data_IF_216389794885
#
_entry.id   IF_216389794885
#
_cell.length_a   1.000
_cell.length_b   1.000
_cell.length_c   1.000
_cell.angle_alpha   90.00
_cell.angle_beta   90.00
_cell.angle_gamma   90.00
#
_symmetry.space_group_name_H-M   'P 1'
#
loop_
_entity.id
_entity.type
_entity.pdbx_description
1 polymer ?
#
# COMPACT_ATOMS: atom_id res chain seq x y z
N UNK A 1 45.69 -11.51 -70.72
CA UNK A 1 45.32 -12.30 -69.81
C UNK A 1 45.32 -11.56 -68.14
N UNK A 2 45.69 -10.12 -68.32
CA UNK A 2 45.85 -8.79 -67.46
C UNK A 2 44.44 -8.31 -67.49
N UNK A 3 43.37 -7.98 -67.79
CA UNK A 3 41.65 -7.86 -67.81
C UNK A 3 41.39 -9.04 -67.17
N UNK A 4 41.42 -10.14 -67.23
CA UNK A 4 40.33 -11.20 -66.11
C UNK A 4 41.38 -11.11 -64.45
N UNK A 5 42.90 -11.36 -64.74
CA UNK A 5 42.94 -11.04 -63.30
C UNK A 5 42.57 -9.90 -62.35
N UNK A 6 42.88 -8.40 -63.08
CA UNK A 6 41.74 -7.54 -62.27
C UNK A 6 40.59 -8.02 -61.98
N UNK A 7 39.52 -8.14 -62.47
CA UNK A 7 38.57 -8.48 -62.51
C UNK A 7 38.23 -9.63 -61.00
N UNK A 8 39.10 -10.51 -61.34
CA UNK A 8 39.50 -11.38 -59.96
C UNK A 8 39.57 -10.98 -58.83
N UNK A 9 40.42 -10.07 -58.93
CA UNK A 9 40.53 -9.60 -57.69
C UNK A 9 39.76 -8.22 -56.89
N UNK A 10 39.00 -7.51 -58.11
CA UNK A 10 37.85 -6.62 -57.48
C UNK A 10 36.59 -7.63 -56.70
N UNK A 11 36.31 -8.91 -57.68
CA UNK A 11 35.18 -9.18 -57.33
C UNK A 11 36.13 -9.86 -55.50
N UNK A 12 37.33 -10.41 -55.45
CA UNK A 12 37.63 -10.67 -54.17
C UNK A 12 37.67 -9.58 -53.44
N UNK A 13 38.36 -8.85 -53.39
CA UNK A 13 37.75 -7.12 -52.60
C UNK A 13 36.38 -7.24 -51.99
N UNK A 14 35.59 -7.34 -53.07
CA UNK A 14 34.07 -7.28 -53.05
C UNK A 14 33.37 -8.31 -51.95
N UNK A 15 33.68 -9.92 -52.26
CA UNK A 15 33.31 -10.87 -51.17
C UNK A 15 34.23 -10.38 -49.89
N UNK A 16 35.45 -10.00 -49.65
CA UNK A 16 35.95 -9.73 -48.29
C UNK A 16 35.14 -8.13 -47.50
N UNK A 17 34.53 -7.33 -48.38
CA UNK A 17 33.60 -6.68 -47.90
C UNK A 17 32.44 -6.91 -47.14
N UNK A 18 32.00 -7.38 -48.00
CA UNK A 18 30.45 -8.24 -47.91
C UNK A 18 31.02 -9.05 -46.53
N UNK A 19 31.27 -9.95 -46.40
CA UNK A 19 32.37 -10.65 -45.31
C UNK A 19 32.22 -10.09 -44.03
N UNK A 20 33.09 -9.05 -44.14
CA UNK A 20 33.36 -8.19 -43.15
C UNK A 20 32.45 -7.19 -42.76
N UNK A 21 31.09 -7.02 -43.32
CA UNK A 21 29.89 -6.29 -43.68
C UNK A 21 28.79 -7.43 -42.76
N UNK A 22 28.78 -8.65 -42.84
CA UNK A 22 27.76 -9.74 -42.48
C UNK A 22 28.47 -10.15 -41.11
N UNK A 23 29.57 -9.62 -40.65
CA UNK A 23 30.19 -10.04 -39.61
C UNK A 23 29.82 -9.15 -38.80
N UNK A 24 30.33 -7.90 -38.81
CA UNK A 24 29.66 -6.95 -38.01
C UNK A 24 28.30 -6.65 -38.21
N UNK A 25 27.10 -7.15 -38.98
CA UNK A 25 25.79 -7.59 -38.25
C UNK A 25 25.84 -7.99 -37.58
N UNK A 26 26.53 -9.77 -37.61
CA UNK A 26 25.87 -10.88 -36.50
C UNK A 26 26.58 -10.10 -35.26
N UNK A 27 27.94 -9.49 -34.80
CA UNK A 27 28.31 -8.98 -33.73
C UNK A 27 27.30 -7.51 -33.31
N UNK A 28 26.56 -7.13 -34.12
CA UNK A 28 25.49 -6.10 -33.53
C UNK A 28 24.34 -6.67 -32.84
N UNK A 29 23.90 -7.76 -33.58
CA UNK A 29 22.42 -8.08 -33.33
C UNK A 29 23.12 -9.69 -32.25
N UNK A 30 23.80 -10.16 -31.85
CA UNK A 30 24.29 -10.63 -31.11
C UNK A 30 24.42 -9.70 -29.68
N UNK A 31 25.20 -8.86 -29.37
CA UNK A 31 25.06 -7.89 -28.60
C UNK A 31 23.76 -7.55 -28.25
N UNK A 32 23.02 -7.18 -29.34
CA UNK A 32 21.56 -6.66 -29.02
C UNK A 32 20.83 -7.98 -28.24
N UNK A 33 20.77 -9.11 -28.54
CA UNK A 33 20.40 -10.33 -28.26
C UNK A 33 21.06 -10.69 -26.89
N UNK A 34 22.23 -10.79 -26.15
CA UNK A 34 23.04 -10.47 -24.96
C UNK A 34 22.00 -9.74 -24.17
N UNK A 35 21.76 -8.01 -24.61
CA UNK A 35 21.46 -6.99 -23.98
C UNK A 35 19.74 -7.33 -23.65
N UNK A 36 19.21 -8.18 -24.87
CA UNK A 36 17.36 -7.93 -24.43
C UNK A 36 17.57 -9.18 -23.71
N UNK A 37 18.41 -10.50 -23.47
CA UNK A 37 17.39 -11.74 -22.73
C UNK A 37 18.89 -12.05 -21.71
N UNK A 38 19.91 -11.17 -21.88
CA UNK A 38 20.30 -12.08 -20.39
C UNK A 38 20.78 -10.56 -19.59
N UNK A 39 20.69 -9.06 -20.22
CA UNK A 39 21.65 -8.00 -19.37
C UNK A 39 20.24 -7.29 -19.16
N UNK A 40 19.27 -7.19 -19.99
CA UNK A 40 17.79 -6.59 -19.43
C UNK A 40 16.88 -7.30 -18.63
N UNK A 41 16.87 -8.58 -18.43
CA UNK A 41 16.15 -9.17 -17.26
C UNK A 41 17.06 -8.87 -15.80
N UNK A 42 18.40 -8.44 -16.14
CA UNK A 42 19.26 -7.99 -15.10
C UNK A 42 19.19 -6.71 -14.33
N UNK A 43 18.81 -5.88 -15.45
CA UNK A 43 18.36 -4.73 -15.11
C UNK A 43 17.04 -4.64 -14.87
N UNK A 44 16.77 -4.82 -13.12
CA UNK A 44 15.79 -5.22 -12.48
C UNK A 44 14.45 -4.24 -12.68
N UNK A 45 13.60 -4.83 -12.53
CA UNK A 45 12.29 -4.35 -12.00
C UNK A 45 12.51 -2.28 -11.63
N UNK A 46 12.30 -1.35 -12.58
CA UNK A 46 12.68 -0.07 -12.15
C UNK A 46 12.26 0.14 -10.60
N UNK A 47 12.86 0.56 -9.61
CA UNK A 47 12.83 0.49 -8.60
C UNK A 47 12.65 2.53 -8.40
N UNK A 48 12.41 2.94 -9.41
CA UNK A 48 12.53 4.37 -10.13
C UNK A 48 11.14 4.60 -9.28
N UNK A 49 11.05 5.49 -8.06
CA UNK A 49 9.75 5.65 -7.40
C UNK A 49 9.75 7.22 -7.82
N UNK A 50 8.36 7.67 -8.14
CA UNK A 50 8.06 9.14 -8.31
C UNK A 50 7.74 9.77 -7.38
N UNK A 51 7.61 10.54 -6.68
CA UNK A 51 7.32 11.47 -5.92
C UNK A 51 5.93 12.00 -6.49
N UNK A 52 5.26 11.61 -5.42
CA UNK A 52 3.28 12.10 -5.42
C UNK A 52 2.66 12.58 -4.78
N UNK A 53 1.96 13.87 -5.16
CA UNK A 53 1.00 14.36 -4.08
C UNK A 53 -0.01 13.85 -3.85
N UNK A 54 -0.41 12.63 -2.48
CA UNK A 54 -1.52 12.27 -2.04
C UNK A 54 -2.81 13.15 -1.81
N UNK A 55 -2.24 14.21 -1.13
CA UNK A 55 -3.12 15.53 -0.85
C UNK A 55 -2.64 16.71 -0.54
N UNK A 56 -3.27 18.06 -0.93
CA UNK A 56 -2.40 19.45 -1.16
C UNK A 56 -3.30 20.00 0.59
N UNK A 57 -2.16 20.69 1.20
CA UNK A 57 -2.60 21.06 2.58
C UNK A 57 -3.54 22.05 2.51
N UNK A 58 -5.20 21.76 2.20
CA UNK A 58 -6.35 22.29 2.07
C UNK A 58 -6.84 22.01 3.36
N UNK A 59 -8.11 22.72 3.75
CA UNK A 59 -8.88 22.81 4.83
C UNK A 59 -9.81 22.03 4.50
N UNK A 60 -9.79 20.89 4.05
CA UNK A 60 -10.84 19.64 3.22
C UNK A 60 -10.91 18.11 3.87
N UNK A 61 -12.09 17.66 4.06
CA UNK A 61 -11.64 16.27 4.27
C UNK A 61 -11.26 15.00 3.09
N UNK A 62 -10.59 14.31 3.43
CA UNK A 62 -9.65 13.43 3.27
C UNK A 62 -10.94 12.36 2.38
N UNK A 63 -10.60 11.71 1.13
CA UNK A 63 -11.34 11.14 0.53
C UNK A 63 -11.51 10.25 1.36
N UNK A 64 -12.82 9.46 0.94
CA UNK A 64 -13.61 8.38 2.15
C UNK A 64 -13.61 8.37 3.18
N UNK A 65 -13.52 9.41 4.16
CA UNK A 65 -13.71 9.51 5.22
C UNK A 65 -14.99 9.17 5.70
N UNK A 66 -15.13 8.11 6.90
CA UNK A 66 -16.40 7.72 7.64
C UNK A 66 -16.06 7.31 8.88
N UNK A 67 -17.04 7.41 9.70
CA UNK A 67 -16.95 7.28 11.12
C UNK A 67 -18.17 6.33 11.41
N UNK A 68 -17.91 5.25 12.52
CA UNK A 68 -18.26 4.05 13.35
C UNK A 68 -20.16 4.70 13.78
N UNK A 69 -20.00 5.65 13.95
CA UNK A 69 -21.21 6.49 14.82
C UNK A 69 -21.69 7.16 13.77
N UNK A 70 -21.76 6.93 12.19
CA UNK A 70 -22.61 7.60 11.52
C UNK A 70 -24.12 6.50 12.12
N UNK A 71 -24.74 7.47 11.69
CA UNK A 71 -26.51 6.58 11.46
C UNK A 71 -26.56 5.72 9.64
N UNK A 72 -26.90 4.71 10.05
CA UNK A 72 -27.06 3.62 8.84
C UNK A 72 -28.66 3.54 8.47
N UNK A 73 -29.00 3.14 7.45
CA UNK A 73 -30.25 2.89 7.06
C UNK A 73 -31.12 1.38 7.89
N UNK A 74 -31.88 1.40 8.21
CA UNK A 74 -32.78 0.54 9.03
C UNK A 74 -32.39 -0.74 8.39
N UNK A 75 -32.26 -0.97 7.44
CA UNK A 75 -31.60 -2.72 6.57
C UNK A 75 -30.46 -3.27 7.50
N UNK A 76 -29.39 -2.10 7.48
CA UNK A 76 -28.37 -2.65 8.23
C UNK A 76 -28.46 -2.52 9.27
N UNK A 77 -27.62 -3.78 9.89
CA UNK A 77 -27.03 -4.11 11.22
C UNK A 77 -26.49 -3.12 11.64
N UNK A 78 -26.66 -2.26 12.66
CA UNK A 78 -25.68 -1.39 13.55
C UNK A 78 -24.95 -1.80 14.91
N UNK A 79 -25.26 -3.12 15.51
CA UNK A 79 -26.14 -3.48 16.65
C UNK A 79 -24.18 -3.33 16.96
N UNK A 80 -23.69 -2.53 18.14
CA UNK A 80 -22.03 -2.30 18.50
C UNK A 80 -21.38 -1.68 17.71
N UNK A 81 -21.67 -1.22 16.71
CA UNK A 81 -21.08 -0.39 15.88
C UNK A 81 -20.21 0.84 16.15
N UNK A 82 -20.99 1.67 17.04
CA UNK A 82 -20.75 2.87 17.22
C UNK A 82 -19.41 2.79 18.81
N UNK A 83 -19.79 1.41 18.87
CA UNK A 83 -18.89 1.12 19.95
C UNK A 83 -17.49 1.20 19.94
N UNK A 84 -17.23 0.60 18.46
CA UNK A 84 -16.16 0.82 18.03
C UNK A 84 -15.08 1.92 18.06
N UNK A 85 -15.81 3.03 18.40
CA UNK A 85 -14.92 4.08 18.54
C UNK A 85 -13.83 4.29 17.70
N UNK A 86 -14.42 3.96 16.70
CA UNK A 86 -13.28 4.02 15.08
C UNK A 86 -13.93 5.07 13.85
N UNK A 87 -13.09 5.31 13.10
CA UNK A 87 -13.29 6.17 11.78
C UNK A 87 -12.47 5.67 10.43
N UNK A 88 -12.25 6.06 9.67
CA UNK A 88 -11.46 5.72 8.60
C UNK A 88 -11.69 6.55 7.10
N UNK A 89 -10.22 6.87 6.13
CA UNK A 89 -10.21 8.12 5.55
C UNK A 89 -8.74 7.39 4.39
N UNK A 90 -9.11 7.95 3.58
CA UNK A 90 -7.74 7.95 2.55
C UNK A 90 -6.58 8.83 3.10
N UNK A 91 -5.18 8.84 2.45
CA UNK A 91 -4.28 9.88 3.15
C UNK A 91 -4.92 11.73 3.22
N UNK A 92 -4.54 11.74 4.94
CA UNK A 92 -4.95 13.47 4.72
C UNK A 92 -3.46 14.11 4.86
N UNK A 93 -3.73 15.59 4.83
CA UNK A 93 -2.81 16.82 4.70
C UNK A 93 -2.93 16.80 6.21
N UNK A 94 -1.69 17.87 6.13
CA UNK A 94 -1.63 18.29 7.67
C UNK A 94 -2.83 19.30 8.66
N UNK A 95 -3.73 19.88 7.30
CA UNK A 95 -4.75 20.59 7.83
C UNK A 95 -6.02 19.85 8.28
N UNK A 96 -6.14 18.48 7.08
CA UNK A 96 -7.54 17.55 7.33
C UNK A 96 -7.27 16.60 8.36
N UNK A 97 -5.92 16.65 8.79
CA UNK A 97 -5.92 15.59 9.79
C UNK A 97 -6.60 16.83 11.20
N UNK A 98 -5.77 17.82 11.71
CA UNK A 98 -6.79 18.54 12.28
C UNK A 98 -7.74 18.71 12.16
N UNK A 99 -8.49 18.74 11.01
CA UNK A 99 -10.21 18.42 10.48
C UNK A 99 -10.78 17.33 11.03
N UNK A 100 -10.21 16.43 10.81
CA UNK A 100 -10.51 14.90 11.35
C UNK A 100 -10.93 14.90 12.75
N UNK A 101 -9.69 15.81 13.99
CA UNK A 101 -9.43 15.43 14.96
C UNK A 101 -10.43 16.40 15.40
N UNK A 102 -11.00 17.55 15.38
CA UNK A 102 -11.69 18.68 15.44
C UNK A 102 -13.78 18.15 15.73
N UNK A 103 -13.62 16.79 14.64
CA UNK A 103 -15.11 16.27 14.50
C UNK A 103 -14.88 14.58 15.50
N UNK A 104 -14.14 14.26 15.92
CA UNK A 104 -14.08 13.27 16.65
C UNK A 104 -14.42 13.73 18.27
N UNK A 105 -15.18 12.74 18.95
CA UNK A 105 -16.26 13.06 20.18
C UNK A 105 -14.74 12.48 21.34
N UNK A 106 -13.35 12.75 21.19
CA UNK A 106 -12.54 12.25 22.11
C UNK A 106 -10.74 12.91 21.46
N UNK A 107 -10.26 13.44 22.58
CA UNK A 107 -8.53 13.56 21.87
C UNK A 107 -7.84 12.41 22.37
N UNK A 108 -8.73 11.87 22.43
CA UNK A 108 -7.21 10.43 23.21
C UNK A 108 -7.77 9.46 21.36
N UNK A 109 -6.82 9.54 20.69
CA UNK A 109 -7.08 9.15 19.49
C UNK A 109 -5.78 8.69 18.94
N UNK A 110 -5.57 7.59 18.33
CA UNK A 110 -4.85 7.13 17.43
C UNK A 110 -4.98 6.72 16.25
N UNK A 111 -3.97 7.41 15.21
CA UNK A 111 -3.47 6.99 13.60
C UNK A 111 -2.94 5.61 13.53
N UNK A 112 -3.42 4.63 12.57
CA UNK A 112 -3.30 3.55 12.38
C UNK A 112 -2.77 3.53 10.96
N UNK A 113 -1.77 3.91 10.78
CA UNK A 113 -0.94 4.00 9.38
C UNK A 113 -0.89 2.46 8.69
N UNK A 114 -2.05 2.56 7.51
CA UNK A 114 -1.50 0.91 7.04
C UNK A 114 -0.38 0.70 5.43
N UNK A 115 0.45 2.29 5.56
CA UNK A 115 0.76 2.48 4.86
C UNK A 115 2.40 1.54 4.49
N UNK A 116 2.49 0.85 3.79
CA UNK A 116 3.78 0.06 3.38
C UNK A 116 4.68 0.55 2.54
N UNK A 117 4.24 1.65 1.70
CA UNK A 117 5.24 2.67 0.77
C UNK A 117 5.59 3.62 1.62
N UNK A 118 6.36 4.45 1.36
CA UNK A 118 7.46 5.59 2.06
C UNK A 118 6.45 6.82 1.66
N UNK A 119 6.23 7.56 3.06
CA UNK A 119 5.49 8.68 2.88
C UNK A 119 5.66 9.35 3.76
N UNK A 120 5.32 10.74 3.90
CA UNK A 120 5.11 11.97 4.67
C UNK A 120 4.78 12.93 4.21
N UNK A 121 4.93 14.09 4.70
CA UNK A 121 4.51 15.87 4.38
C UNK A 121 5.55 16.59 4.08
N UNK A 122 5.11 17.70 3.24
CA UNK A 122 6.29 18.33 2.66
C UNK A 122 5.59 19.71 2.82
N UNK A 123 5.35 21.04 3.85
CA UNK A 123 5.01 22.21 3.55
C UNK A 123 3.19 21.60 4.06
N UNK A 124 3.49 20.55 4.69
CA UNK A 124 1.88 19.85 5.25
C UNK A 124 1.24 19.53 3.68
N UNK A 125 1.71 19.52 2.71
CA UNK A 125 1.00 18.59 1.73
C UNK A 125 1.20 16.86 1.96
N UNK A 126 1.21 16.24 2.05
CA UNK A 126 1.14 14.53 1.96
C UNK A 126 1.18 14.40 1.22
N UNK A 127 2.62 13.65 1.16
CA UNK A 127 3.48 12.95 -0.10
C UNK A 127 3.71 11.45 0.11
N UNK A 128 4.16 10.72 -1.07
CA UNK A 128 4.48 9.63 -1.29
C UNK A 128 5.40 9.27 -2.60
N UNK A 129 6.82 8.56 -2.35
CA UNK A 129 7.42 7.61 -3.05
C UNK A 129 6.49 5.92 -3.67
N UNK A 130 5.62 6.44 -4.77
CA UNK A 130 4.78 5.72 -5.67
C UNK A 130 6.03 5.00 -6.46
N UNK A 131 6.27 3.63 -5.89
CA UNK A 131 6.62 2.49 -7.33
C UNK A 131 5.91 2.06 -8.20
N UNK A 132 5.60 1.02 -8.84
CA UNK A 132 4.82 0.27 -9.83
C UNK A 132 3.97 -0.10 -8.53
N UNK A 133 2.98 -0.18 -9.09
CA UNK A 133 1.38 -0.68 -8.23
C UNK A 133 1.55 -0.35 -6.70
N UNK A 134 2.32 0.55 -6.45
CA UNK A 134 2.44 0.86 -4.94
C UNK A 134 3.23 0.19 -4.52
N UNK A 135 4.22 -0.81 -4.66
CA UNK A 135 5.03 -2.08 -4.24
C UNK A 135 6.72 -1.12 -3.86
N UNK A 136 7.00 -0.24 -3.49
CA UNK A 136 8.26 0.30 -3.52
C UNK A 136 9.07 -0.32 -2.76
N UNK A 137 8.40 -0.50 -1.11
CA UNK A 137 9.06 -1.41 -0.25
C UNK A 137 8.09 -3.19 0.10
N UNK A 138 7.89 -3.75 -0.97
CA UNK A 138 7.79 -4.81 -0.59
C UNK A 138 8.62 -5.79 -0.24
N UNK A 139 8.00 -6.65 0.45
CA UNK A 139 9.68 -7.01 0.89
C UNK A 139 10.39 -7.08 1.74
N UNK A 140 10.20 -5.87 2.75
CA UNK A 140 11.05 -5.36 3.37
C UNK A 140 10.91 -4.85 5.35
N UNK A 141 11.23 -5.05 5.78
CA UNK A 141 10.81 -4.92 7.38
C UNK A 141 10.46 -3.66 7.73
N UNK A 142 10.01 -3.26 8.53
CA UNK A 142 9.57 -1.97 9.68
C UNK A 142 10.79 -1.35 9.48
N UNK A 143 11.59 -1.55 9.74
CA UNK A 143 12.64 -0.57 10.12
C UNK A 143 13.03 -0.16 8.52
N UNK A 144 13.65 -1.16 7.72
CA UNK A 144 14.11 -0.82 6.47
C UNK A 144 12.78 -0.22 5.49
N UNK A 145 11.60 -0.28 6.07
CA UNK A 145 10.93 0.98 5.87
C UNK A 145 10.92 2.47 6.34
N UNK A 146 11.18 2.50 7.55
CA UNK A 146 11.30 3.52 8.22
C UNK A 146 12.52 4.63 7.88
N UNK A 147 13.37 3.81 7.70
CA UNK A 147 14.75 3.65 7.03
C UNK A 147 14.98 4.66 5.67
N UNK A 148 14.29 3.83 4.70
CA UNK A 148 13.70 4.49 3.40
C UNK A 148 13.44 5.44 3.41
N UNK A 149 11.99 5.95 3.98
CA UNK A 149 11.24 6.72 4.41
C UNK A 149 12.44 8.28 5.06
N UNK A 150 13.11 8.17 5.71
CA UNK A 150 13.38 8.98 6.56
C UNK A 150 14.59 9.70 5.42
N UNK A 151 15.23 8.81 4.84
CA UNK A 151 16.68 9.01 4.19
C UNK A 151 15.46 9.81 2.76
N UNK A 152 14.41 9.20 2.12
CA UNK A 152 13.63 10.19 0.93
C UNK A 152 13.30 11.44 1.84
N UNK A 153 12.63 11.61 3.14
CA UNK A 153 12.45 13.04 3.56
C UNK A 153 13.68 13.77 3.41
N UNK A 154 14.97 13.24 4.31
CA UNK A 154 15.81 13.93 4.69
C UNK A 154 16.52 14.54 3.20
N UNK A 155 16.48 13.90 2.25
CA UNK A 155 16.74 14.00 0.73
C UNK A 155 16.01 15.05 0.08
N UNK A 156 15.10 15.20 0.18
CA UNK A 156 14.07 15.92 -0.52
C UNK A 156 14.32 17.69 0.70
N UNK A 157 14.52 17.41 1.41
CA UNK A 157 14.74 18.81 2.39
C UNK A 157 15.63 19.43 1.60
N UNK A 158 17.22 18.99 1.26
CA UNK A 158 18.28 19.75 0.40
C UNK A 158 18.18 19.53 -0.58
N UNK A 159 16.73 19.85 -1.32
CA UNK A 159 16.86 20.50 -2.58
C UNK A 159 16.34 21.77 -2.35
N UNK A 160 16.25 22.66 -3.46
CA UNK A 160 15.25 23.34 -3.79
C UNK A 160 14.24 23.84 -3.98
N UNK A 161 14.16 22.31 -4.95
CA UNK A 161 12.98 22.33 -5.52
C UNK A 161 12.44 20.65 -5.60
N UNK A 162 11.62 20.05 -5.75
CA UNK A 162 10.86 19.13 -6.04
C UNK A 162 10.21 18.69 -7.49
N UNK A 163 10.22 17.77 -8.78
CA UNK A 163 9.56 17.40 -9.41
C UNK A 163 8.51 16.11 -8.90
N UNK A 164 7.27 16.70 -8.19
CA UNK A 164 5.93 15.85 -7.49
C UNK A 164 5.01 15.78 -8.56
N UNK A 165 4.12 14.65 -8.90
CA UNK A 165 2.90 14.52 -9.36
C UNK A 165 1.69 14.28 -8.72
N UNK A 166 0.49 15.11 -9.35
CA UNK A 166 -0.71 14.90 -8.88
C UNK A 166 -1.59 13.66 -9.54
N UNK A 167 -2.18 12.84 -9.13
CA UNK A 167 -3.39 11.95 -9.95
C UNK A 167 -1.87 11.04 -10.98
N UNK A 168 -0.66 10.87 -10.33
CA UNK A 168 0.46 10.07 -11.15
C UNK A 168 0.28 11.10 -12.46
N UNK A 169 -0.26 11.78 -13.42
CA UNK A 169 0.28 12.31 -14.64
C UNK A 169 0.47 13.50 -14.42
N UNK A 170 0.71 14.67 -13.85
CA UNK A 170 0.24 15.95 -13.94
C UNK A 170 1.81 16.39 -12.76
N UNK A 171 2.73 16.78 -13.66
CA UNK A 171 3.38 17.66 -12.79
C UNK A 171 3.37 19.10 -12.02
N UNK A 172 4.32 19.00 -10.73
CA UNK A 172 4.27 20.07 -9.72
C UNK A 172 5.27 20.09 -9.32
N UNK A 173 5.70 21.69 -9.24
CA UNK A 173 6.49 21.89 -8.44
C UNK A 173 6.67 21.65 -7.03
N UNK A 174 7.27 21.62 -5.99
CA UNK A 174 7.20 21.45 -4.77
C UNK A 174 8.37 22.46 -4.32
N UNK A 175 8.40 23.34 -3.35
CA UNK A 175 9.34 24.19 -3.01
C UNK A 175 9.77 24.12 -1.43
N UNK A 176 10.32 22.70 -0.86
CA UNK A 176 10.34 22.28 1.01
C UNK A 176 10.77 23.71 1.83
N UNK A 177 9.92 23.42 2.75
CA UNK A 177 10.53 24.39 3.85
C UNK A 177 10.37 23.90 4.96
N UNK A 178 9.39 23.00 5.30
CA UNK A 178 8.87 22.07 6.36
C UNK A 178 8.41 20.29 5.64
N UNK A 179 9.43 19.72 6.70
CA UNK A 179 9.39 18.11 6.00
C UNK A 179 9.19 17.73 7.19
N UNK A 180 8.13 16.32 7.43
CA UNK A 180 7.95 15.71 8.74
C UNK A 180 7.22 14.04 8.19
N UNK A 181 7.37 13.35 9.40
CA UNK A 181 6.98 11.97 8.98
C UNK A 181 5.29 12.15 9.43
N UNK A 182 5.04 10.96 9.45
CA UNK A 182 3.29 10.84 9.89
C UNK A 182 3.35 10.84 11.44
N UNK A 183 4.38 10.07 11.96
CA UNK A 183 4.34 10.26 12.94
C UNK A 183 4.68 11.05 13.93
N UNK A 184 5.72 12.34 13.62
CA UNK A 184 6.20 13.85 13.93
C UNK A 184 5.08 14.92 13.73
N UNK A 185 3.91 14.08 12.98
CA UNK A 185 2.62 15.32 12.76
C UNK A 185 1.61 14.71 13.78
N UNK A 186 1.40 13.36 13.68
CA UNK A 186 0.64 13.22 14.75
C UNK A 186 1.12 13.40 16.57
N UNK A 187 2.01 13.36 16.51
CA UNK A 187 2.76 13.93 18.09
C UNK A 187 2.91 15.41 18.36
N UNK A 188 2.80 15.88 16.69
CA UNK A 188 2.46 17.60 17.39
C UNK A 188 1.38 17.95 17.60
N UNK A 189 0.47 17.18 17.14
CA UNK A 189 -1.19 16.84 17.49
C UNK A 189 -1.47 16.54 18.98
N UNK A 190 -0.59 15.83 19.74
CA UNK A 190 -1.06 15.05 20.78
C UNK A 190 -2.14 13.80 20.52
N UNK A 191 -1.63 13.18 19.31
CA UNK A 191 -1.97 11.87 18.94
C UNK A 191 -1.08 10.52 18.95
N UNK A 192 -1.60 9.32 19.42
CA UNK A 192 -0.65 8.13 19.03
C UNK A 192 -0.43 8.00 18.13
N UNK A 193 0.79 6.98 17.59
CA UNK A 193 0.54 6.73 16.17
C UNK A 193 1.03 4.58 16.35
N UNK A 194 0.28 4.52 15.40
CA UNK A 194 0.72 2.80 15.43
C UNK A 194 0.69 3.16 13.84
N UNK A 195 1.99 2.13 13.46
CA UNK A 195 2.58 2.14 11.61
C UNK A 195 1.67 0.75 11.87
N UNK A 196 1.62 0.21 10.72
CA UNK A 196 1.24 -1.43 10.21
C UNK A 196 1.13 -1.27 8.55
N UNK A 197 2.73 -2.01 8.23
CA UNK A 197 2.84 -1.64 7.35
C UNK A 197 2.57 -2.44 6.16
N UNK A 198 1.45 -2.90 5.05
CA UNK A 198 0.54 -3.50 4.55
C UNK A 198 1.03 -3.02 2.89
N UNK A 199 1.71 -3.93 2.40
CA UNK A 199 1.68 -4.25 0.72
C UNK A 199 0.17 -3.32 0.31
N UNK A 200 0.46 -2.32 -0.43
CA UNK A 200 -1.02 -1.94 -1.30
C UNK A 200 -1.56 -3.69 -1.81
N UNK A 201 -2.90 -3.42 -2.13
CA UNK A 201 -3.66 -4.78 -2.89
C UNK A 201 -3.62 -6.42 -2.14
N UNK A 202 -2.77 -6.51 -1.14
CA UNK A 202 -2.44 -7.30 -0.51
C UNK A 202 -3.78 -7.12 0.77
N UNK A 203 -3.58 -8.70 1.28
CA UNK A 203 -3.96 -8.61 2.77
C UNK A 203 -2.83 -8.31 4.02
N UNK A 204 -3.17 -8.49 5.27
CA UNK A 204 -1.69 -8.30 6.07
C UNK A 204 -1.02 -9.53 6.26
N UNK A 205 0.04 -9.33 6.45
CA UNK A 205 0.53 -10.11 6.91
C UNK A 205 0.80 -11.32 7.90
N UNK A 206 0.45 -12.59 8.18
CA UNK A 206 0.23 -13.23 9.57
C UNK A 206 1.34 -12.46 10.97
N UNK A 207 1.92 -11.94 10.93
CA UNK A 207 3.02 -11.34 11.51
C UNK A 207 2.23 -9.59 11.85
N UNK A 208 2.20 -8.84 11.04
CA UNK A 208 1.61 -7.85 11.27
C UNK A 208 -0.28 -8.11 12.11
N UNK A 209 -1.12 -9.21 11.57
CA UNK A 209 -2.08 -8.91 12.08
C UNK A 209 -1.91 -9.43 13.79
N UNK A 210 -0.84 -10.59 13.92
CA UNK A 210 -0.19 -10.76 15.80
C UNK A 210 -0.20 -9.21 15.92
N UNK A 211 0.43 -8.49 15.60
CA UNK A 211 1.05 -7.18 16.19
C UNK A 211 -0.46 -6.19 16.16
N UNK A 212 -1.12 -6.44 15.26
CA UNK A 212 -2.42 -5.56 15.49
C UNK A 212 -3.68 -5.96 16.61
N UNK A 213 -3.64 -7.26 16.58
CA UNK A 213 -4.19 -7.89 18.08
C UNK A 213 -3.39 -7.62 19.24
N UNK A 214 -2.28 -7.83 19.38
CA UNK A 214 -1.54 -7.54 20.37
C UNK A 214 -1.87 -5.92 21.04
N UNK A 215 -1.96 -4.81 19.62
CA UNK A 215 -2.14 -3.37 20.30
C UNK A 215 -3.77 -3.49 20.17
N UNK A 216 -4.41 -4.11 19.70
CA UNK A 216 -6.19 -4.14 20.54
C UNK A 216 -6.81 -4.54 21.73
N UNK A 217 -5.52 -5.69 22.47
CA UNK A 217 -5.30 -5.89 23.73
C UNK A 217 -5.00 -4.78 24.60
N UNK A 218 -4.09 -4.42 24.44
CA UNK A 218 -3.61 -3.25 25.14
C UNK A 218 -4.70 -1.40 24.81
N UNK A 219 -5.41 -1.64 24.56
CA UNK A 219 -6.28 -0.12 24.07
C UNK A 219 -7.06 -0.11 25.49
N UNK A 220 -7.34 1.08 25.31
CA UNK A 220 -8.30 1.53 26.99
C UNK A 220 -9.52 1.06 26.40
N UNK A 221 -10.57 1.27 26.23
CA UNK A 221 -12.14 1.43 26.36
C UNK A 221 -12.55 2.73 24.94
N UNK A 222 -11.56 3.91 25.87
CA UNK A 222 -12.10 5.45 25.51
C UNK A 222 -11.13 5.61 23.90
N UNK A 223 -10.36 4.98 23.73
CA UNK A 223 -9.52 5.21 22.73
C UNK A 223 -10.08 4.93 21.57
N UNK A 224 -10.14 6.02 20.97
CA UNK A 224 -10.62 6.05 19.15
C UNK A 224 -9.39 5.68 18.16
N UNK A 225 -10.00 5.01 17.44
CA UNK A 225 -8.67 4.72 16.46
C UNK A 225 -9.48 4.88 14.79
N UNK A 226 -8.34 5.77 14.24
CA UNK A 226 -8.70 6.11 12.91
C UNK A 226 -7.64 5.49 12.07
N UNK A 227 -8.58 4.43 11.26
CA UNK A 227 -7.59 3.27 9.87
C UNK A 227 -7.32 4.54 9.11
N UNK A 228 -6.21 4.61 7.78
CA UNK A 228 -6.08 4.88 6.63
C UNK A 228 -4.93 4.32 5.59
N UNK A 229 -5.10 4.52 4.34
CA UNK A 229 -4.33 4.50 4.00
C UNK A 229 -3.91 5.33 2.43
N UNK A 230 -3.53 4.82 1.39
CA UNK A 230 -3.55 6.29 0.45
C UNK A 230 -4.83 6.14 -0.42
N UNK A 231 -5.64 5.46 -0.28
CA UNK A 231 -7.02 5.99 -0.95
C UNK A 231 -7.98 5.74 -0.15
N UNK A 232 -8.25 4.91 1.31
CA UNK A 232 -9.22 4.37 2.06
C UNK A 232 -9.77 4.03 1.60
N UNK A 233 -9.67 2.55 0.77
CA UNK A 233 -10.59 1.63 0.71
C UNK A 233 -10.01 0.22 0.63
N UNK A 234 -9.62 -0.45 -0.17
CA UNK A 234 -8.59 -2.33 0.22
C UNK A 234 -8.01 -2.02 1.72
N UNK A 235 -7.14 -1.57 1.86
CA UNK A 235 -6.23 -1.95 3.44
C UNK A 235 -7.22 -1.36 4.74
N UNK A 236 -7.54 -0.31 4.25
CA UNK A 236 -8.59 0.75 5.26
C UNK A 236 -9.62 -0.46 5.97
N UNK A 237 -10.40 -0.76 4.72
CA UNK A 237 -11.69 -1.33 4.70
C UNK A 237 -11.09 -3.08 6.02
N UNK A 238 -10.09 -3.34 5.14
CA UNK A 238 -9.48 -4.55 5.80
C UNK A 238 -9.72 -4.66 7.40
N UNK A 239 -8.57 -3.63 7.55
CA UNK A 239 -8.52 -3.39 9.06
C UNK A 239 -9.62 -2.36 10.05
N UNK A 240 -10.37 -2.24 9.31
CA UNK A 240 -11.61 -1.32 9.72
C UNK A 240 -12.79 -2.89 9.89
N UNK A 241 -12.75 -3.58 9.50
CA UNK A 241 -13.31 -5.35 9.66
C UNK A 241 -12.66 -5.85 10.31
N UNK A 242 -11.27 -6.01 9.90
CA UNK A 242 -10.99 -6.99 11.06
C UNK A 242 -11.32 -6.25 12.68
N UNK A 243 -10.75 -5.26 12.70
CA UNK A 243 -11.36 -4.54 14.40
C UNK A 243 -12.95 -4.88 14.75
N UNK A 244 -13.69 -4.93 13.99
CA UNK A 244 -15.08 -4.77 13.97
C UNK A 244 -15.22 -6.59 14.55
N UNK A 245 -14.93 -7.53 13.25
CA UNK A 245 -14.64 -8.70 13.71
C UNK A 245 -13.87 -9.26 15.26
N UNK A 246 -13.17 -8.62 15.56
CA UNK A 246 -12.10 -8.60 17.37
C UNK A 246 -13.36 -8.13 18.19
N UNK A 247 -14.09 -7.28 18.01
CA UNK A 247 -14.77 -6.88 19.08
C UNK A 247 -15.99 -7.26 19.08
N UNK A 248 -16.97 -8.00 17.65
CA UNK A 248 -17.79 -8.50 17.57
C UNK A 248 -18.57 -9.58 17.09
N UNK A 249 -17.31 -10.63 16.39
CA UNK A 249 -17.69 -11.62 16.09
C UNK A 249 -18.50 -12.65 16.81
N UNK A 250 -18.32 -12.86 17.76
CA UNK A 250 -19.39 -13.57 18.80
C UNK A 250 -20.65 -13.15 18.66
N UNK A 251 -21.23 -11.65 18.18
CA UNK A 251 -22.38 -11.39 17.93
C UNK A 251 -23.23 -11.15 16.99
N UNK A 252 -21.99 -10.77 16.02
CA UNK A 252 -22.66 -10.02 14.57
C UNK A 252 -22.39 -11.12 13.75
N UNK A 253 -22.81 -10.78 12.22
CA UNK A 253 -22.27 -12.23 11.27
C UNK A 253 -21.49 -11.96 10.33
N UNK A 254 -20.52 -12.10 9.93
CA UNK A 254 -19.41 -11.90 9.02
C UNK A 254 -20.14 -10.92 7.57
N UNK A 255 -21.63 -11.13 7.07
CA UNK A 255 -21.92 -10.55 6.21
C UNK A 255 -22.75 -8.99 6.91
N UNK A 256 -23.02 -9.63 8.26
CA UNK A 256 -23.54 -7.92 8.72
C UNK A 256 -22.67 -7.02 8.85
N UNK A 257 -21.31 -7.35 9.23
CA UNK A 257 -19.94 -6.75 10.03
C UNK A 257 -19.74 -5.80 8.27
N UNK A 258 -19.55 -6.88 6.94
CA UNK A 258 -18.94 -6.58 5.91
C UNK A 258 -20.26 -5.50 5.26
N UNK A 259 -21.05 -5.83 5.11
CA UNK A 259 -22.14 -5.09 4.79
C UNK A 259 -22.78 -3.69 5.23
N UNK A 260 -22.30 -3.35 6.60
CA UNK A 260 -22.52 -2.27 7.51
C UNK A 260 -21.25 -1.01 7.26
N UNK A 261 -19.76 -1.80 6.93
CA UNK A 261 -18.26 -1.00 6.91
C UNK A 261 -18.52 -0.74 4.93
N UNK A 262 -19.53 -1.30 4.35
CA UNK A 262 -20.08 -1.14 3.15
C UNK A 262 -20.66 0.08 2.98
N UNK A 263 -21.79 0.10 3.78
CA UNK A 263 -22.72 1.00 3.83
C UNK A 263 -22.08 2.29 4.28
N UNK A 264 -20.91 1.81 4.83
CA UNK A 264 -20.09 3.17 5.64
C UNK A 264 -19.46 4.02 4.65
N UNK A 265 -18.73 3.55 3.34
CA UNK A 265 -18.33 3.79 1.92
C UNK A 265 -17.52 3.01 1.84
N UNK A 266 -16.79 2.13 2.72
CA UNK A 266 -16.02 1.16 2.49
C UNK A 266 -16.21 -0.11 1.22
N UNK A 267 -15.34 -0.28 1.14
CA UNK A 267 -15.59 -1.40 -0.28
C UNK A 267 -16.06 -2.76 0.48
N UNK A 268 -16.93 -3.78 -0.48
CA UNK A 268 -17.07 -5.22 -0.36
C UNK A 268 -15.71 -5.74 -0.33
N UNK A 269 -15.22 -6.14 0.89
CA UNK A 269 -14.15 -7.11 0.65
C UNK A 269 -14.16 -8.49 0.56
N UNK A 270 -15.29 -8.85 0.38
CA UNK A 270 -15.56 -9.99 0.01
C UNK A 270 -16.18 -10.13 -1.16
N UNK A 271 -16.04 -9.00 -2.10
CA UNK A 271 -16.58 -8.97 -3.79
C UNK A 271 -14.77 -9.19 -4.38
N UNK A 272 -15.30 -10.07 -5.18
CA UNK A 272 -13.85 -10.25 -6.20
C UNK A 272 -14.18 -9.63 -7.71
N UNK A 273 -13.35 -9.09 -7.90
CA UNK A 273 -13.29 -8.40 -9.44
C UNK A 273 -13.26 -9.52 -10.01
N UNK A 274 -13.24 -9.38 -11.64
CA UNK A 274 -13.29 -10.08 -12.81
C UNK A 274 -11.66 -11.25 -12.49
N UNK A 275 -11.83 -12.54 -12.96
CA UNK A 275 -10.64 -13.26 -13.03
C UNK A 275 -10.01 -12.70 -13.90
N UNK A 276 -9.86 -12.04 -14.86
CA UNK A 276 -8.70 -11.19 -15.57
C UNK A 276 -7.78 -10.06 -15.45
N UNK A 277 -8.75 -9.44 -14.54
CA UNK A 277 -8.38 -8.46 -13.79
C UNK A 277 -6.91 -8.93 -12.65
N UNK A 278 -6.18 -7.86 -13.10
CA UNK A 278 -4.80 -8.39 -12.30
C UNK A 278 -4.92 -8.21 -10.76
N UNK A 279 -5.62 -7.66 -9.74
CA UNK A 279 -5.53 -7.41 -8.46
C UNK A 279 -6.91 -9.04 -8.39
N UNK A 280 -7.33 -9.68 -9.22
CA UNK A 280 -8.17 -10.67 -8.78
C UNK A 280 -7.58 -12.00 -7.30
N UNK A 281 -6.56 -11.80 -7.84
CA UNK A 281 -5.68 -13.48 -6.77
C UNK A 281 -5.47 -12.31 -5.70
N UNK A 282 -5.40 -11.10 -5.75
CA UNK A 282 -5.14 -10.26 -3.98
C UNK A 282 -6.38 -10.14 -3.33
N UNK A 283 -7.68 -9.98 -4.36
CA UNK A 283 -8.92 -9.78 -3.50
C UNK A 283 -9.19 -10.97 -2.97
N UNK A 284 -9.05 -12.26 -4.10
CA UNK A 284 -9.73 -13.81 -3.68
C UNK A 284 -8.83 -14.02 -2.08
N UNK A 285 -7.30 -13.58 -2.20
CA UNK A 285 -6.35 -14.16 -1.22
C UNK A 285 -7.04 -12.99 0.21
N UNK A 286 -7.57 -11.82 0.36
CA UNK A 286 -8.05 -11.38 1.10
C UNK A 286 -9.44 -11.63 1.46
N UNK A 287 -10.12 -11.74 0.57
CA UNK A 287 -11.44 -12.23 1.05
C UNK A 287 -11.17 -13.82 1.95
N UNK A 288 -10.51 -14.81 1.23
CA UNK A 288 -10.59 -16.26 1.95
C UNK A 288 -10.14 -15.72 3.57
N UNK A 289 -8.67 -14.57 3.63
CA UNK A 289 -8.25 -14.38 4.95
C UNK A 289 -9.39 -14.00 5.40
N UNK A 290 -9.99 -13.15 5.18
CA UNK A 290 -11.49 -12.99 6.59
C UNK A 290 -12.14 -13.41 7.00
N UNK A 291 -12.47 -14.57 6.26
CA UNK A 291 -13.23 -16.02 6.42
C UNK A 291 -12.49 -16.46 7.26
N UNK A 292 -11.43 -16.47 7.37
CA UNK A 292 -10.43 -17.06 8.77
C UNK A 292 -10.59 -16.42 10.02
N UNK A 293 -10.03 -15.31 9.44
CA UNK A 293 -9.77 -14.55 10.17
C UNK A 293 -11.18 -14.30 11.47
N UNK A 294 -12.34 -14.53 11.01
CA UNK A 294 -13.79 -14.35 11.53
C UNK A 294 -13.91 -15.49 12.27
N UNK A 295 -13.92 -16.67 11.75
CA UNK A 295 -14.24 -17.78 12.19
C UNK A 295 -12.77 -17.91 13.32
N UNK A 296 -11.57 -17.44 13.67
CA UNK A 296 -11.03 -17.89 14.53
C UNK A 296 -11.11 -16.37 15.52
N UNK A 297 -11.88 -15.16 15.51
CA UNK A 297 -12.39 -14.51 16.45
C UNK A 297 -13.44 -15.15 16.92
N UNK A 298 -14.18 -15.60 15.85
CA UNK A 298 -15.97 -15.99 16.54
C UNK A 298 -15.92 -17.29 17.65
N UNK A 299 -15.24 -17.80 17.49
CA UNK A 299 -14.48 -19.24 18.54
C UNK A 299 -13.66 -18.77 19.72
N UNK A 300 -13.45 -17.37 19.20
CA UNK A 300 -12.18 -16.80 21.04
C UNK A 300 -10.97 -16.99 20.53
N UNK A 301 -10.59 -18.34 20.01
CA UNK A 301 -9.24 -18.13 19.82
C UNK A 301 -8.46 -16.95 19.88
N UNK A 302 -8.50 -15.92 19.22
CA UNK A 302 -7.38 -14.94 19.67
C UNK A 302 -7.36 -14.33 21.18
N UNK A 303 -8.03 -14.44 21.81
CA UNK A 303 -7.67 -14.55 23.54
C UNK A 303 -6.76 -15.19 23.96
N UNK A 304 -6.25 -16.87 23.36
CA UNK A 304 -5.11 -17.20 24.14
C UNK A 304 -4.12 -17.91 23.43
N UNK A 305 -4.50 -17.90 21.62
CA UNK A 305 -3.20 -18.53 20.52
C UNK A 305 -3.31 -17.04 19.67
N UNK A 306 -1.93 -16.47 19.81
CA UNK A 306 -1.47 -15.76 18.43
C UNK A 306 -2.17 -16.46 16.96
N UNK A 307 -2.42 -15.11 15.84
CA UNK A 307 -3.12 -15.83 14.68
C UNK A 307 -2.31 -16.99 13.84
N UNK A 308 -1.31 -16.33 13.91
CA UNK A 308 0.21 -17.05 13.00
C UNK A 308 0.39 -18.68 13.19
N UNK A 309 0.37 -18.99 14.99
CA UNK A 309 0.22 -20.10 15.08
C UNK A 309 -0.75 -20.87 15.20
N UNK A 310 -2.64 -19.82 14.74
CA UNK A 310 -3.47 -20.68 14.88
C UNK A 310 -3.63 -20.97 13.07
N UNK A 311 -3.26 -19.86 12.52
CA UNK A 311 -3.16 -20.20 11.06
C UNK A 311 -2.27 -21.36 10.13
N UNK A 312 -0.99 -21.54 10.82
CA UNK A 312 -0.10 -22.77 10.70
C UNK A 312 -0.89 -24.13 10.85
N UNK A 313 -1.38 -23.94 12.02
CA UNK A 313 -2.30 -25.48 12.29
C UNK A 313 -3.33 -25.67 11.43
N UNK A 314 -4.52 -24.89 11.06
CA UNK A 314 -5.56 -24.96 9.99
C UNK A 314 -4.82 -24.89 8.82
N UNK A 315 -4.21 -24.27 8.26
CA UNK A 315 -3.49 -24.61 7.13
C UNK A 315 -2.64 -26.10 6.46
N UNK A 316 -1.96 -26.70 8.10
CA UNK A 316 -1.75 -28.14 7.92
C UNK A 316 -3.03 -28.80 7.54
N UNK A 317 -3.98 -29.17 8.71
CA UNK A 317 -4.91 -29.70 8.84
C UNK A 317 -6.07 -29.59 7.51
N UNK A 318 -5.88 -28.69 6.47
CA UNK A 318 -6.37 -28.20 5.26
C UNK A 318 -5.88 -29.46 3.75
N UNK A 319 -4.38 -29.21 3.81
CA UNK A 319 -3.90 -29.80 3.31
C UNK A 319 -3.16 -31.34 3.47
N UNK A 320 -3.62 -31.92 4.89
CA UNK A 320 -3.19 -32.99 4.79
C UNK A 320 -4.50 -34.02 4.65
#
# INVERSE_FOLDING_TARGET
MFKKLENWIHIFKLFLGLGFCMLKVFYITAVIFIFFFFIYPLIGKSTASFLLVNMSNQDEMPRHFRICHQELAPSINSDHLSDLNASASAQFCANSLQKILSILPTNKVTIVDLREESHGFINGDAVSWYGTRGWSNRGKTLDQIEDDQLQKLSKSGKQPFLVAYKQKTYPVLLFPRDIFTEEELAHSLNVDYLRLPVTDHCRPTDEIIDQFLEFVKTLSPDTWLHFHCSAGQGRTTTFLVMYDIVKNATKVSLENIVKRHEALGGINILSLPSDHFWKHEHAEQRAEFIRLFYEYCKDGHHLETPWSLWFEKKWHALND
#
